data_IF_656698953544
#
_entry.id   IF_656698953544
#
_cell.length_a   1.000
_cell.length_b   1.000
_cell.length_c   1.000
_cell.angle_alpha   90.00
_cell.angle_beta   90.00
_cell.angle_gamma   90.00
#
_symmetry.space_group_name_H-M   'P 1'
#
loop_
_entity.id
_entity.type
_entity.pdbx_description
1 polymer ?
#
# COMPACT_ATOMS: atom_id res chain seq x y z
N UNK A 1 -7.76 12.93 -12.27
CA UNK A 1 -8.37 12.17 -10.79
C UNK A 1 -9.86 11.19 -11.12
N UNK A 2 -10.84 11.55 -11.99
CA UNK A 2 -11.89 10.36 -11.86
C UNK A 2 -11.47 8.99 -11.51
N UNK A 3 -10.72 8.87 -11.80
CA UNK A 3 -10.05 7.35 -11.53
C UNK A 3 -9.54 6.95 -10.36
N UNK A 4 -9.24 7.75 -9.37
CA UNK A 4 -8.90 7.62 -8.10
C UNK A 4 -10.08 7.01 -7.41
N UNK A 5 -10.05 5.91 -6.74
CA UNK A 5 -11.13 5.00 -5.86
C UNK A 5 -10.49 3.59 -4.96
N UNK A 6 -11.48 2.65 -5.19
CA UNK A 6 -10.76 1.30 -3.92
C UNK A 6 -9.59 0.81 -5.08
N UNK A 7 -9.80 0.64 -6.24
CA UNK A 7 -8.89 -0.27 -7.03
C UNK A 7 -7.78 0.69 -7.13
N UNK A 8 -7.92 2.25 -7.69
CA UNK A 8 -6.43 3.02 -7.82
C UNK A 8 -6.37 3.99 -6.74
N UNK A 9 -5.37 3.71 -5.81
CA UNK A 9 -5.14 4.14 -4.63
C UNK A 9 -5.99 3.57 -3.08
N UNK A 10 -6.98 2.88 -3.44
CA UNK A 10 -7.37 2.30 -2.45
C UNK A 10 -6.29 1.66 -1.62
N UNK A 11 -5.05 0.99 -1.66
CA UNK A 11 -4.80 0.03 -0.93
C UNK A 11 -4.16 0.94 -0.24
N UNK A 12 -3.90 1.83 0.28
CA UNK A 12 -3.19 2.47 1.44
C UNK A 12 -4.36 3.09 2.38
N UNK A 13 -5.83 2.94 2.26
CA UNK A 13 -6.89 2.90 2.89
C UNK A 13 -6.90 1.36 3.77
N UNK A 14 -7.06 -0.20 2.50
CA UNK A 14 -6.97 -1.10 3.48
C UNK A 14 -5.61 -1.43 3.64
N UNK A 15 -4.30 -0.34 4.03
CA UNK A 15 -3.15 -0.74 4.78
C UNK A 15 -3.17 -0.05 6.10
N UNK A 16 -4.12 1.03 6.28
CA UNK A 16 -4.72 1.35 7.61
C UNK A 16 -5.61 0.68 8.59
N UNK A 17 -6.51 -0.19 7.72
CA UNK A 17 -7.30 -0.81 8.25
C UNK A 17 -6.31 -1.78 9.00
N UNK A 18 -5.55 -2.85 8.40
CA UNK A 18 -4.71 -3.45 8.40
C UNK A 18 -3.82 -3.48 9.40
N UNK A 19 -2.87 -1.95 9.28
CA UNK A 19 -2.33 -1.75 10.44
C UNK A 19 -2.99 -1.66 11.99
N UNK A 20 -4.25 -0.98 11.90
CA UNK A 20 -5.25 -0.74 13.05
C UNK A 20 -5.65 -2.24 13.77
N UNK A 21 -6.20 -2.99 12.59
CA UNK A 21 -6.53 -4.36 13.45
C UNK A 21 -5.07 -5.12 13.69
N UNK A 22 -3.91 -4.86 13.40
CA UNK A 22 -2.77 -5.82 14.63
C UNK A 22 -2.38 -4.76 15.49
N UNK A 23 -2.34 -3.31 15.89
CA UNK A 23 -1.56 -2.41 16.71
C UNK A 23 -2.49 -2.06 17.90
N UNK A 24 -4.12 -2.09 17.27
CA UNK A 24 -4.79 -1.46 18.42
C UNK A 24 -4.42 -2.23 19.80
N UNK A 25 -4.73 -3.40 19.54
CA UNK A 25 -4.78 -4.72 20.59
C UNK A 25 -3.42 -4.53 21.70
N UNK A 26 -1.93 -3.77 20.76
CA UNK A 26 -1.09 -4.06 21.83
C UNK A 26 -0.67 -3.06 22.80
N UNK A 27 -2.02 -1.84 22.43
CA UNK A 27 -1.63 -0.45 23.31
C UNK A 27 -0.06 0.46 23.00
N UNK A 28 -0.16 0.42 21.82
CA UNK A 28 1.07 1.03 21.39
C UNK A 28 0.73 2.64 21.97
N UNK A 29 1.58 3.31 22.21
CA UNK A 29 1.23 5.08 22.67
C UNK A 29 1.96 5.92 21.80
N UNK A 30 3.30 5.12 21.75
CA UNK A 30 3.92 6.13 20.56
C UNK A 30 4.40 6.00 18.79
N UNK A 31 4.10 5.87 18.03
CA UNK A 31 4.61 5.34 17.35
C UNK A 31 5.60 5.45 16.29
N UNK A 32 6.02 7.04 16.82
CA UNK A 32 7.55 7.32 16.38
C UNK A 32 8.60 7.29 17.39
N UNK A 33 8.17 6.38 18.35
CA UNK A 33 9.37 6.15 19.54
C UNK A 33 10.05 5.59 18.89
N UNK A 34 11.89 5.75 19.43
CA UNK A 34 13.07 4.91 19.22
C UNK A 34 12.77 3.28 19.75
N UNK A 35 12.08 3.29 20.90
CA UNK A 35 11.59 2.09 21.33
C UNK A 35 10.09 1.94 21.40
N UNK A 36 9.48 1.15 20.91
CA UNK A 36 8.15 1.00 20.53
C UNK A 36 7.38 0.20 21.65
N UNK A 37 8.17 -0.70 22.71
CA UNK A 37 8.02 -1.36 23.33
C UNK A 37 7.03 -2.70 22.83
N UNK A 38 7.57 -2.84 21.85
CA UNK A 38 6.60 -4.20 20.94
C UNK A 38 7.87 -4.66 20.44
N UNK A 39 7.77 -6.32 20.43
CA UNK A 39 8.63 -6.98 19.80
C UNK A 39 8.30 -7.19 18.17
N UNK A 40 8.47 -5.97 17.09
CA UNK A 40 8.05 -6.13 16.40
C UNK A 40 8.49 -7.68 15.03
N UNK A 41 9.65 -8.23 15.49
CA UNK A 41 9.78 -9.37 14.52
C UNK A 41 8.87 -10.23 15.06
N UNK A 42 8.65 -10.49 16.59
CA UNK A 42 7.92 -11.82 16.63
C UNK A 42 6.21 -11.45 16.34
N UNK A 43 5.67 -9.94 16.31
CA UNK A 43 4.65 -10.02 15.81
C UNK A 43 4.40 -9.82 14.35
N UNK A 44 5.79 -10.21 13.47
CA UNK A 44 5.66 -9.69 12.43
C UNK A 44 5.79 -11.44 11.54
N UNK A 45 6.20 -12.45 12.43
CA UNK A 45 6.67 -13.80 12.47
C UNK A 45 5.16 -14.62 12.73
N UNK A 46 4.23 -14.06 13.71
CA UNK A 46 3.03 -14.71 14.33
C UNK A 46 2.10 -14.35 13.32
N UNK A 47 2.20 -12.96 12.40
CA UNK A 47 1.05 -12.72 11.59
C UNK A 47 1.44 -13.22 10.14
N UNK A 48 2.69 -13.56 9.90
CA UNK A 48 2.82 -14.72 8.77
C UNK A 48 2.93 -15.84 8.95
N UNK A 49 2.54 -16.23 10.17
CA UNK A 49 1.93 -17.85 10.02
C UNK A 49 0.34 -17.99 9.92
N UNK A 50 0.01 -16.95 10.48
CA UNK A 50 -1.48 -16.66 10.47
C UNK A 50 -1.91 -16.56 8.72
N UNK A 51 -1.01 -15.68 8.13
CA UNK A 51 -1.51 -15.66 6.84
C UNK A 51 -0.80 -16.93 6.00
N UNK A 52 -0.14 -17.62 6.22
CA UNK A 52 0.32 -19.26 6.13
C UNK A 52 -0.80 -20.25 5.94
N UNK A 53 -1.09 -20.24 7.19
CA UNK A 53 -2.43 -20.73 7.44
C UNK A 53 -3.96 -20.17 6.52
N UNK A 54 -3.99 -19.14 6.55
CA UNK A 54 -5.15 -18.70 5.72
C UNK A 54 -5.07 -19.04 4.01
N UNK A 55 -3.56 -18.74 3.73
CA UNK A 55 -3.53 -19.00 2.47
C UNK A 55 -3.39 -20.32 1.62
N UNK A 56 -2.90 -21.31 2.69
CA UNK A 56 -2.96 -22.97 2.35
C UNK A 56 -3.80 -23.63 2.47
N UNK A 57 -4.81 -23.19 2.98
CA UNK A 57 -6.33 -23.50 3.62
C UNK A 57 -7.32 -23.44 2.28
N UNK A 58 -7.27 -22.33 1.61
CA UNK A 58 -7.67 -21.15 0.49
C UNK A 58 -7.02 -22.00 -0.61
N UNK A 59 -5.70 -22.61 -0.85
CA UNK A 59 -5.50 -23.29 -2.16
C UNK A 59 -5.61 -24.63 -2.42
N UNK A 60 -6.04 -25.14 -0.56
CA UNK A 60 -6.54 -26.60 -0.81
C UNK A 60 -8.07 -26.55 -0.82
N UNK A 61 -8.58 -25.44 -0.54
CA UNK A 61 -10.32 -25.51 -0.56
C UNK A 61 -10.46 -24.63 -2.57
N UNK A 62 -9.56 -24.59 -3.38
CA UNK A 62 -9.70 -23.92 -4.46
C UNK A 62 -10.53 -22.43 -4.69
N UNK A 63 -10.67 -21.95 -3.63
CA UNK A 63 -10.92 -20.30 -3.34
C UNK A 63 -9.80 -19.27 -3.03
N UNK A 64 -9.87 -18.37 -3.56
CA UNK A 64 -9.22 -16.92 -3.64
C UNK A 64 -8.99 -16.63 -2.22
N UNK A 65 -7.86 -15.88 -1.51
CA UNK A 65 -7.41 -15.14 -0.33
C UNK A 65 -7.19 -14.13 -0.67
N UNK A 66 -7.51 -13.03 0.67
CA UNK A 66 -7.32 -12.00 0.47
C UNK A 66 -5.47 -11.67 0.81
N UNK A 67 -5.04 -10.61 -0.25
CA UNK A 67 -3.87 -10.26 -0.41
C UNK A 67 -3.33 -9.91 1.08
N UNK A 68 -1.83 -9.42 1.52
CA UNK A 68 -1.74 -8.12 2.38
C UNK A 68 -1.38 -7.37 1.75
N UNK A 69 -2.40 -6.15 2.59
CA UNK A 69 -2.16 -4.78 1.64
C UNK A 69 -0.91 -4.26 1.99
N UNK A 70 -0.50 -3.33 0.81
CA UNK A 70 0.42 -2.73 0.88
C UNK A 70 1.51 -3.18 0.69
N UNK A 71 1.60 -5.10 0.59
CA UNK A 71 3.11 -5.35 0.10
C UNK A 71 3.13 -6.22 -1.43
N UNK A 72 4.08 -5.92 -1.88
CA UNK A 72 4.78 -6.63 -3.38
C UNK A 72 4.26 -5.27 -4.52
N UNK A 73 4.68 -5.32 -5.63
CA UNK A 73 4.83 -4.51 -6.51
C UNK A 73 4.67 -4.84 -8.00
N UNK A 74 4.50 -4.56 -8.98
CA UNK A 74 4.20 -4.81 -10.26
C UNK A 74 5.57 -4.97 -10.77
N UNK A 75 6.47 -4.12 -10.54
CA UNK A 75 7.51 -3.68 -11.08
C UNK A 75 8.96 -3.98 -10.34
N UNK A 76 8.96 -3.78 -9.10
CA UNK A 76 9.71 -4.14 -8.13
C UNK A 76 9.53 -5.87 -7.33
N UNK A 77 9.79 -6.70 -8.42
CA UNK A 77 9.90 -7.85 -7.74
C UNK A 77 10.74 -8.92 -8.45
N UNK A 78 11.65 -8.59 -8.69
CA UNK A 78 12.76 -9.39 -10.17
C UNK A 78 13.98 -10.27 -8.99
N UNK A 79 14.38 -9.16 -7.49
CA UNK A 79 15.23 -9.56 -7.04
C UNK A 79 14.61 -10.35 -5.61
N UNK A 80 16.09 -10.87 -4.88
CA UNK A 80 16.43 -11.91 -3.63
C UNK A 80 15.53 -10.72 -2.59
N UNK A 81 15.90 -9.63 -3.04
CA UNK A 81 14.99 -8.32 -2.00
C UNK A 81 14.60 -7.17 -2.78
N UNK A 82 13.78 -7.30 -2.61
CA UNK A 82 12.93 -6.06 -3.58
C UNK A 82 12.35 -4.66 -2.46
N UNK A 83 12.90 -3.78 -3.10
CA UNK A 83 12.77 -2.44 -2.37
C UNK A 83 11.59 -1.35 -3.44
N UNK A 84 11.25 -0.83 -3.17
CA UNK A 84 9.90 0.24 -3.71
C UNK A 84 11.10 1.75 -3.42
N UNK A 85 11.78 2.12 -4.63
CA UNK A 85 12.44 3.33 -4.01
C UNK A 85 11.88 4.40 -3.69
N UNK A 86 10.55 4.60 -4.03
CA UNK A 86 9.78 6.02 -3.10
C UNK A 86 9.66 5.57 -1.80
N UNK A 87 9.25 4.28 -1.39
CA UNK A 87 8.95 4.26 0.15
C UNK A 87 10.86 4.30 0.59
N UNK A 88 11.58 4.09 0.31
CA UNK A 88 13.24 3.68 0.75
C UNK A 88 13.48 5.73 1.23
N UNK A 89 12.82 6.61 0.23
CA UNK A 89 13.07 7.86 0.12
C UNK A 89 12.33 8.22 1.63
N UNK A 90 11.40 7.96 1.70
CA UNK A 90 10.40 8.37 2.99
C UNK A 90 10.55 7.70 4.17
N UNK A 91 11.02 6.39 4.39
CA UNK A 91 11.97 5.47 5.30
C UNK A 91 13.43 6.26 5.58
N UNK A 92 14.26 6.62 4.86
CA UNK A 92 15.31 7.21 4.87
C UNK A 92 15.12 8.81 5.73
N UNK A 93 13.88 9.48 4.88
CA UNK A 93 13.60 10.72 5.45
C UNK A 93 13.12 11.03 7.42
N UNK A 94 12.70 9.65 7.46
CA UNK A 94 12.02 9.29 9.05
C UNK A 94 13.46 9.35 9.63
N UNK A 95 14.21 8.34 9.34
CA UNK A 95 15.41 8.20 9.92
C UNK A 95 15.99 9.26 9.99
N UNK A 96 16.22 9.96 9.10
CA UNK A 96 17.11 10.70 8.89
C UNK A 96 16.78 12.11 10.02
N UNK A 97 15.05 12.21 10.04
CA UNK A 97 14.55 13.45 11.30
C UNK A 97 14.91 12.51 12.85
N UNK A 98 15.85 12.10 12.80
CA UNK A 98 15.46 10.79 14.30
C UNK A 98 14.68 10.06 14.75
N UNK A 99 13.99 9.50 14.24
CA UNK A 99 12.25 9.30 14.29
C UNK A 99 12.31 7.68 13.40
N UNK A 100 11.38 7.09 14.32
CA UNK A 100 11.36 5.71 13.43
C UNK A 100 9.70 5.89 13.36
N UNK A 101 9.39 4.73 12.81
CA UNK A 101 7.71 4.32 12.26
C UNK A 101 7.87 3.22 12.53
N UNK A 102 7.00 2.67 13.60
CA UNK A 102 6.49 1.08 13.97
C UNK A 102 5.76 0.26 12.52
N UNK A 103 5.01 1.15 12.47
CA UNK A 103 4.21 0.47 11.28
C UNK A 103 4.85 0.20 10.36
N UNK A 104 6.19 1.24 9.64
CA UNK A 104 6.98 1.04 8.29
C UNK A 104 7.79 -0.38 8.51
N UNK A 105 8.19 -0.38 9.69
CA UNK A 105 9.25 -1.36 10.46
C UNK A 105 8.69 -2.43 10.35
N UNK A 106 7.31 -2.33 10.83
CA UNK A 106 6.67 -3.89 10.78
C UNK A 106 6.12 -4.27 9.56
N UNK A 107 5.87 -3.45 8.60
CA UNK A 107 5.87 -4.15 7.09
C UNK A 107 6.98 -4.73 6.26
N UNK A 108 8.58 -3.93 6.93
CA UNK A 108 10.05 -4.52 6.92
C UNK A 108 9.91 -5.79 7.52
N UNK A 109 10.02 -6.20 8.51
CA UNK A 109 9.90 -7.41 9.54
C UNK A 109 9.12 -8.26 8.75
N UNK A 110 7.73 -8.10 8.54
CA UNK A 110 6.37 -8.99 7.85
C UNK A 110 7.02 -9.26 6.24
N UNK A 111 7.51 -8.36 5.50
CA UNK A 111 8.24 -8.86 4.13
C UNK A 111 9.29 -10.30 4.39
N UNK A 112 10.34 -9.16 5.17
CA UNK A 112 11.11 -10.92 5.47
C UNK A 112 10.70 -12.31 6.06
N UNK A 113 9.49 -11.68 7.10
CA UNK A 113 9.03 -13.30 7.85
C UNK A 113 8.12 -13.58 6.73
N UNK A 114 7.92 -13.64 5.97
CA UNK A 114 7.07 -14.32 4.80
C UNK A 114 7.75 -14.78 3.78
N UNK A 115 9.18 -14.20 3.46
CA UNK A 115 10.49 -14.93 2.85
C UNK A 115 10.56 -16.32 3.66
N UNK A 116 11.09 -16.03 4.58
CA UNK A 116 11.42 -16.83 5.99
C UNK A 116 10.66 -18.14 5.92
N UNK A 117 9.21 -17.84 6.20
CA UNK A 117 8.31 -19.35 6.19
C UNK A 117 7.91 -19.99 5.13
N UNK A 118 8.62 -19.56 4.02
CA UNK A 118 8.32 -19.79 2.83
C UNK A 118 7.23 -19.23 1.97
N UNK A 119 6.53 -18.56 2.52
CA UNK A 119 4.99 -17.96 1.72
C UNK A 119 5.23 -17.63 0.73
N UNK A 120 6.39 -16.14 0.53
CA UNK A 120 7.21 -16.20 -0.51
C UNK A 120 8.13 -16.48 -1.05
N UNK A 121 8.90 -16.94 -2.31
CA UNK A 121 10.51 -17.18 -3.05
C UNK A 121 11.24 -15.88 -2.61
N UNK A 122 10.79 -15.00 -2.47
CA UNK A 122 11.72 -13.31 -2.27
C UNK A 122 10.97 -12.72 -1.28
N UNK A 123 11.92 -11.67 -0.78
CA UNK A 123 11.04 -10.71 0.04
C UNK A 123 10.46 -9.49 -0.97
N UNK A 124 9.44 -9.22 -0.56
CA UNK A 124 8.06 -8.83 -1.10
C UNK A 124 8.58 -7.22 -0.71
N UNK A 125 8.73 -6.36 -2.38
CA UNK A 125 8.77 -4.85 -1.48
C UNK A 125 7.68 -3.91 -1.15
N UNK A 126 8.04 -3.78 0.01
CA UNK A 126 6.94 -2.42 0.69
C UNK A 126 6.41 -1.15 -0.13
N UNK A 127 5.70 -1.38 -0.92
CA UNK A 127 5.23 -0.44 -2.11
C UNK A 127 5.10 1.17 -1.14
N UNK A 128 4.66 2.36 -2.21
CA UNK A 128 4.61 3.35 -1.09
C UNK A 128 3.63 3.64 -0.67
N UNK A 129 2.35 2.70 -1.33
CA UNK A 129 1.03 2.88 0.09
C UNK A 129 0.94 2.54 1.49
N UNK A 130 2.25 1.41 2.05
CA UNK A 130 2.92 0.87 2.43
C UNK A 130 3.18 2.08 3.82
N UNK A 131 4.30 3.14 3.00
CA UNK A 131 4.92 4.49 3.51
C UNK A 131 3.77 4.97 3.77
N UNK A 132 2.61 5.70 2.89
CA UNK A 132 1.68 6.69 2.97
C UNK A 132 0.87 6.19 4.15
N UNK A 133 0.28 5.07 4.30
CA UNK A 133 -0.46 4.38 5.19
C UNK A 133 -0.03 4.48 6.75
N UNK A 134 1.50 3.89 6.62
CA UNK A 134 2.15 3.88 7.85
C UNK A 134 2.36 5.21 8.79
N UNK A 135 2.63 6.76 7.74
CA UNK A 135 2.95 7.61 7.76
C UNK A 135 1.93 8.28 8.77
N UNK A 136 0.46 8.32 7.74
CA UNK A 136 -0.26 8.78 8.17
C UNK A 136 -1.38 8.06 9.79
N UNK A 137 -1.15 6.83 9.76
CA UNK A 137 -1.79 5.99 11.06
C UNK A 137 -0.86 6.50 11.93
N UNK A 138 0.63 6.92 11.96
CA UNK A 138 1.57 7.33 13.09
C UNK A 138 0.93 8.64 13.38
N UNK A 139 0.55 9.69 12.49
CA UNK A 139 0.44 11.41 12.73
C UNK A 139 -1.34 11.11 13.15
N UNK A 140 -1.81 10.29 12.93
CA UNK A 140 -3.45 10.19 13.47
C UNK A 140 -3.34 9.17 14.45
N UNK A 141 -2.27 8.72 15.19
CA UNK A 141 -2.63 7.69 16.36
C UNK A 141 -3.17 8.15 17.57
N UNK A 142 -2.31 9.59 18.04
CA UNK A 142 -2.57 10.39 19.18
C UNK A 142 -4.22 10.79 19.13
N UNK A 143 -4.43 11.08 18.07
CA UNK A 143 -5.83 11.92 18.34
C UNK A 143 -6.82 10.71 17.98
N UNK A 144 -6.63 9.60 17.36
CA UNK A 144 -7.13 8.26 17.16
C UNK A 144 -7.60 7.43 18.54
N UNK A 145 -6.70 7.35 19.29
CA UNK A 145 -6.55 6.97 20.79
C UNK A 145 -7.45 7.30 21.60
N UNK A 146 -7.18 9.05 21.61
CA UNK A 146 -7.95 10.02 22.36
C UNK A 146 -9.44 10.16 21.89
N UNK A 147 -9.86 9.18 21.23
CA UNK A 147 -11.22 9.51 19.98
C UNK A 147 -11.39 10.73 19.73
N UNK A 148 -10.82 11.23 19.33
CA UNK A 148 -10.84 12.89 18.64
C UNK A 148 -11.16 12.67 17.14
N UNK A 149 -10.82 11.60 16.72
CA UNK A 149 -10.46 11.21 15.27
C UNK A 149 -11.69 9.56 15.17
N UNK A 150 -12.28 9.56 14.13
CA UNK A 150 -12.85 8.65 13.80
C UNK A 150 -11.91 7.43 12.85
N UNK A 151 -11.70 6.17 12.81
CA UNK A 151 -11.21 5.04 12.12
C UNK A 151 -11.07 5.66 10.08
N UNK A 152 -12.38 5.69 10.34
CA UNK A 152 -12.37 6.11 9.39
C UNK A 152 -11.69 7.82 8.48
N UNK A 153 -12.18 8.34 9.49
CA UNK A 153 -11.06 10.16 9.15
C UNK A 153 -9.40 9.35 8.92
N UNK A 154 -8.91 8.60 9.40
CA UNK A 154 -7.74 8.24 9.46
C UNK A 154 -7.13 7.38 8.13
N UNK A 155 -8.41 6.62 7.76
CA UNK A 155 -8.36 6.05 6.25
C UNK A 155 -8.52 6.97 5.43
N UNK A 156 -9.16 7.84 5.10
CA UNK A 156 -9.54 9.01 4.17
C UNK A 156 -8.18 10.39 4.38
N UNK A 157 -7.13 10.46 5.48
CA UNK A 157 -6.15 10.77 5.81
C UNK A 157 -4.67 10.09 4.32
N UNK A 158 -4.46 9.02 4.65
CA UNK A 158 -4.11 8.11 4.21
C UNK A 158 -4.57 8.18 2.52
N UNK A 159 -5.70 8.03 2.02
CA UNK A 159 -6.07 8.42 0.39
C UNK A 159 -6.28 9.60 0.45
N UNK A 160 -6.67 10.40 1.38
CA UNK A 160 -6.02 11.97 0.58
C UNK A 160 -4.68 12.42 0.61
N UNK A 161 -3.35 12.03 0.88
CA UNK A 161 -1.96 11.99 0.94
C UNK A 161 -1.83 11.77 -0.45
N UNK A 162 -2.15 10.68 -0.94
CA UNK A 162 -2.04 10.05 -1.85
C UNK A 162 -2.64 10.57 -3.25
N UNK A 163 -4.02 11.54 -2.96
CA UNK A 163 -4.73 11.95 -4.22
C UNK A 163 -4.26 13.38 -4.08
N UNK A 164 -4.06 14.33 -2.94
CA UNK A 164 -2.58 15.34 -3.36
C UNK A 164 -1.70 14.89 -4.44
N UNK A 165 -0.81 14.30 -3.73
CA UNK A 165 0.41 14.06 -4.60
C UNK A 165 -0.16 13.33 -6.14
N UNK A 166 -1.09 12.85 -6.58
CA UNK A 166 -1.44 12.45 -7.48
C UNK A 166 -2.06 13.47 -8.78
N UNK A 167 -2.86 14.51 -7.97
CA UNK A 167 -3.43 15.68 -8.29
C UNK A 167 -2.71 16.49 -9.05
N UNK A 168 -1.34 17.05 -8.07
CA UNK A 168 -0.30 17.80 -8.65
C UNK A 168 0.77 16.71 -9.82
N UNK A 169 1.02 16.01 -9.53
CA UNK A 169 1.51 15.28 -11.15
C UNK A 169 0.79 15.25 -12.13
N UNK A 170 -0.63 15.25 -12.19
CA UNK A 170 -1.66 14.79 -13.34
C UNK A 170 -1.79 16.79 -13.48
N UNK A 171 -1.99 17.37 -12.86
CA UNK A 171 -1.64 18.87 -13.61
C UNK A 171 -0.31 19.65 -14.06
N UNK A 172 0.77 19.04 -13.31
CA UNK A 172 2.37 18.49 -14.08
C UNK A 172 2.15 18.28 -15.64
N UNK A 173 1.66 16.89 -15.69
CA UNK A 173 1.74 16.85 -16.55
C UNK A 173 0.69 17.14 -17.78
N UNK A 174 -0.45 17.88 -17.58
CA UNK A 174 -0.83 19.17 -17.99
C UNK A 174 -0.13 19.87 -19.00
N UNK A 175 0.08 20.76 -18.16
CA UNK A 175 1.07 21.96 -18.32
C UNK A 175 2.43 21.42 -19.11
N UNK A 176 2.90 20.37 -19.05
CA UNK A 176 4.08 19.82 -20.10
C UNK A 176 3.47 19.72 -20.89
N UNK A 177 2.62 18.92 -21.55
CA UNK A 177 1.39 18.55 -23.04
C UNK A 177 1.08 20.28 -23.64
N UNK A 178 1.19 20.88 -22.64
CA UNK A 178 0.60 22.44 -22.69
C UNK A 178 2.01 22.79 -23.97
N UNK A 179 2.97 22.65 -22.72
CA UNK A 179 4.25 23.75 -23.31
C UNK A 179 4.97 22.77 -24.58
N UNK A 180 5.15 21.30 -24.36
CA UNK A 180 5.80 20.55 -24.93
C UNK A 180 5.05 19.31 -25.68
N UNK A 181 3.95 18.94 -25.69
CA UNK A 181 3.29 18.02 -26.26
C UNK A 181 2.78 18.24 -27.61
N UNK A 182 2.15 17.31 -28.33
CA UNK A 182 1.12 17.78 -29.54
C UNK A 182 0.01 17.39 -29.15
N UNK A 183 -1.11 17.54 -29.67
CA UNK A 183 -2.74 17.46 -29.44
C UNK A 183 -2.55 15.82 -28.54
N UNK A 184 -3.08 16.24 -27.27
CA UNK A 184 -3.66 14.49 -27.06
C UNK A 184 -5.43 14.21 -27.58
N UNK A 185 -4.40 12.90 -28.32
CA UNK A 185 -5.27 12.36 -29.05
C UNK A 185 -6.34 11.31 -27.60
N UNK A 186 -6.68 11.42 -27.28
CA UNK A 186 -7.28 10.29 -26.40
C UNK A 186 -8.44 9.13 -27.15
N UNK A 187 -8.56 9.02 -28.34
CA UNK A 187 -9.44 8.19 -29.23
C UNK A 187 -8.39 7.01 -28.71
N UNK A 188 -9.06 5.46 -28.55
CA UNK A 188 -8.74 4.56 -28.19
C UNK A 188 -8.07 3.96 -29.57
N UNK A 189 -7.41 3.31 -29.96
CA UNK A 189 -6.97 2.94 -31.55
C UNK A 189 -7.82 1.44 -31.89
N UNK A 190 -8.85 1.90 -32.48
CA UNK A 190 -9.77 0.70 -33.30
C UNK A 190 -9.28 -0.13 -33.08
N UNK A 191 -7.87 -0.84 -33.11
CA UNK A 191 -7.37 -2.48 -33.73
C UNK A 191 -7.39 -2.89 -31.91
N UNK A 192 -7.34 -2.03 -30.73
CA UNK A 192 -7.45 -2.09 -29.34
C UNK A 192 -8.97 -2.10 -29.13
N UNK A 193 -9.77 -1.99 -29.77
CA UNK A 193 -11.44 -2.11 -29.07
C UNK A 193 -11.87 -3.02 -30.07
N UNK A 194 -12.77 -4.02 -29.11
CA UNK A 194 -13.27 -5.49 -29.63
C UNK A 194 -14.99 -4.54 -29.55
N UNK A 195 -15.62 -5.41 -30.97
CA UNK A 195 -17.08 -5.07 -30.24
C UNK A 195 -17.39 -5.99 -30.32
N UNK A 196 -18.40 -5.76 -28.84
CA UNK A 196 -19.31 -7.20 -28.19
C UNK A 196 -20.15 -7.33 -29.19
N UNK A 197 -21.29 -6.46 -29.92
CA UNK A 197 -22.19 -6.07 -30.71
C UNK A 197 -22.14 -7.56 -31.45
N UNK A 198 -23.40 -8.21 -31.94
CA UNK A 198 -23.53 -9.56 -33.01
C UNK A 198 -23.53 -8.39 -34.32
N UNK A 199 -22.53 -9.45 -35.05
CA UNK A 199 -22.05 -8.67 -36.43
C UNK A 199 -23.40 -8.42 -37.40
N UNK A 200 -23.45 -7.10 -37.71
CA UNK A 200 -24.70 -7.02 -38.45
C UNK A 200 -24.89 -7.90 -39.83
N UNK A 201 -25.65 -8.13 -40.25
CA UNK A 201 -25.96 -9.08 -41.82
C UNK A 201 -25.49 -7.94 -42.80
N UNK A 202 -24.92 -8.25 -43.61
CA UNK A 202 -24.65 -7.14 -44.98
C UNK A 202 -25.70 -8.00 -45.69
N UNK A 203 -26.71 -7.55 -46.13
CA UNK A 203 -27.86 -7.94 -46.90
C UNK A 203 -27.10 -7.16 -48.31
#
# INVERSE_FOLDING_TARGET
LATIGDVHGGNGRRGVRYLLHTFHPLGLTAPYAADPGIDLKELAIQTAKAFKKKKDAAKESGVDYERIPCLGHPVFNDKPVNYDPRERVIAQAIHDAGQRNVFLDFYHELAQALRDLGVANRVWAVNMDAALASVWLGICWTPLMEKRITRKRVEDCAFLGFALGRAAGGASEFLDHQDYGTPMDMRIPAADCEALTRPRPLD
#
